data_IF_230541315574
#
_entry.id   IF_230541315574
#
_cell.length_a   1.000
_cell.length_b   1.000
_cell.length_c   1.000
_cell.angle_alpha   90.00
_cell.angle_beta   90.00
_cell.angle_gamma   90.00
#
_symmetry.space_group_name_H-M   'P 1'
#
loop_
_entity.id
_entity.type
_entity.pdbx_description
1 polymer ?
#
# COMPACT_ATOMS: atom_id res chain seq x y z
N UNK A 1 -4.22 5.26 12.42
CA UNK A 1 -5.40 4.44 12.38
C UNK A 1 -5.49 3.48 11.25
N UNK A 2 -5.86 2.33 11.94
CA UNK A 2 -5.75 0.80 11.31
C UNK A 2 -5.71 0.28 12.75
N UNK A 3 -6.87 0.45 13.32
CA UNK A 3 -6.54 -0.28 14.78
C UNK A 3 -8.12 -1.21 14.72
N UNK A 4 -8.51 -1.98 13.45
CA UNK A 4 -8.93 -3.22 13.15
C UNK A 4 -7.98 -4.39 13.21
N UNK A 5 -8.04 -5.31 13.93
CA UNK A 5 -7.25 -6.50 13.69
C UNK A 5 -7.68 -7.35 12.80
N UNK A 6 -7.32 -7.28 11.64
CA UNK A 6 -7.64 -7.69 10.75
C UNK A 6 -6.47 -9.26 10.14
N UNK A 7 -7.26 -10.41 9.72
CA UNK A 7 -6.24 -11.43 9.64
C UNK A 7 -5.33 -10.86 7.98
N UNK A 8 -4.51 -11.41 7.90
CA UNK A 8 -3.74 -11.25 6.26
C UNK A 8 -4.29 -11.91 5.71
N UNK A 9 -5.50 -13.12 5.87
CA UNK A 9 -6.47 -14.19 4.63
C UNK A 9 -7.66 -13.03 4.75
N UNK A 10 -8.02 -11.75 5.28
CA UNK A 10 -8.75 -10.91 5.14
C UNK A 10 -8.79 -9.88 4.35
N UNK A 11 -7.52 -9.57 4.95
CA UNK A 11 -6.66 -8.62 4.03
C UNK A 11 -6.71 -9.00 2.56
N UNK A 12 -6.29 -10.43 2.09
CA UNK A 12 -6.11 -11.01 0.85
C UNK A 12 -7.72 -11.53 0.11
N UNK A 13 -8.50 -11.48 0.76
CA UNK A 13 -10.11 -11.48 0.16
C UNK A 13 -10.67 -10.41 -0.27
N UNK A 14 -10.36 -8.79 0.89
CA UNK A 14 -10.74 -7.35 0.54
C UNK A 14 -10.06 -7.29 -1.02
N UNK A 15 -8.48 -7.71 -1.21
CA UNK A 15 -7.83 -7.21 -2.57
C UNK A 15 -8.05 -7.86 -3.87
N UNK A 16 -8.78 -9.46 -3.14
CA UNK A 16 -8.98 -10.25 -4.48
C UNK A 16 -10.80 -9.67 -4.79
N UNK A 17 -11.08 -8.59 -3.60
CA UNK A 17 -12.44 -8.27 -4.13
C UNK A 17 -12.27 -7.00 -5.45
N UNK A 18 -11.38 -6.31 -5.25
CA UNK A 18 -10.76 -5.58 -5.82
C UNK A 18 -10.16 -5.90 -7.38
N UNK A 19 -8.98 -7.49 -7.29
CA UNK A 19 -8.62 -8.00 -8.35
C UNK A 19 -10.18 -8.58 -9.48
N UNK A 20 -11.38 -8.78 -8.90
CA UNK A 20 -12.57 -9.30 -9.27
C UNK A 20 -13.63 -8.58 -9.47
N UNK A 21 -13.12 -7.31 -9.80
CA UNK A 21 -13.99 -5.88 -10.08
C UNK A 21 -14.96 -5.56 -9.21
N UNK A 22 -14.99 -5.70 -8.25
CA UNK A 22 -15.95 -5.44 -7.04
C UNK A 22 -17.12 -6.86 -6.73
N UNK A 23 -16.55 -7.83 -7.40
CA UNK A 23 -17.21 -9.15 -6.86
C UNK A 23 -16.31 -9.78 -5.35
N UNK A 24 -17.39 -9.57 -4.58
CA UNK A 24 -16.70 -10.51 -3.26
C UNK A 24 -16.79 -12.05 -3.01
N UNK A 25 -16.30 -13.08 -2.58
CA UNK A 25 -16.14 -14.26 -2.55
C UNK A 25 -16.52 -14.59 -0.78
N UNK A 26 -17.54 -15.48 -0.62
CA UNK A 26 -17.56 -15.55 0.82
C UNK A 26 -16.47 -16.50 1.49
N UNK A 27 -16.24 -17.47 0.77
CA UNK A 27 -15.56 -18.78 1.16
C UNK A 27 -14.38 -18.89 0.44
N UNK A 28 -13.19 -19.08 1.21
CA UNK A 28 -11.94 -19.11 1.27
C UNK A 28 -11.98 -20.75 0.48
N UNK A 29 -11.49 -21.17 -0.30
CA UNK A 29 -11.76 -22.70 -0.69
C UNK A 29 -9.71 -23.30 -1.45
N UNK A 30 -9.04 -23.86 -0.51
CA UNK A 30 -8.15 -24.27 -0.91
C UNK A 30 -7.80 -25.62 -1.67
N UNK A 31 -9.00 -26.70 -1.73
CA UNK A 31 -9.26 -28.00 -1.96
C UNK A 31 -10.44 -27.45 -3.62
N UNK A 32 -10.16 -28.05 -4.85
CA UNK A 32 -10.80 -28.25 -6.07
C UNK A 32 -11.39 -29.60 -6.04
N UNK A 33 -10.97 -30.67 -5.78
CA UNK A 33 -11.22 -32.12 -5.76
C UNK A 33 -10.34 -32.86 -4.96
N UNK A 34 -11.06 -34.13 -4.09
CA UNK A 34 -10.78 -35.51 -3.22
C UNK A 34 -11.23 -36.64 -4.39
N UNK A 35 -9.94 -37.16 -4.80
CA UNK A 35 -10.24 -38.35 -5.46
C UNK A 35 -9.30 -39.79 -4.62
N UNK A 36 -10.20 -40.79 -4.79
CA UNK A 36 -9.33 -42.06 -4.35
C UNK A 36 -8.28 -42.47 -5.41
N UNK A 37 -7.53 -43.72 -4.69
CA UNK A 37 -6.13 -44.08 -5.60
C UNK A 37 -6.75 -44.25 -7.05
N UNK A 38 -7.79 -44.72 -6.97
CA UNK A 38 -8.39 -45.49 -8.67
C UNK A 38 -8.76 -44.25 -9.30
N UNK A 39 -8.99 -42.69 -8.67
CA UNK A 39 -9.34 -41.81 -9.68
C UNK A 39 -11.17 -41.38 -9.76
N UNK A 40 -11.94 -41.96 -8.20
CA UNK A 40 -12.50 -41.99 -8.05
C UNK A 40 -13.17 -40.48 -7.48
N UNK A 41 -13.96 -39.63 -7.59
CA UNK A 41 -14.10 -38.43 -7.20
C UNK A 41 -15.15 -38.42 -5.63
N UNK A 42 -14.47 -38.67 -4.70
CA UNK A 42 -15.03 -38.04 -3.23
C UNK A 42 -15.57 -37.01 -2.83
N UNK A 43 -15.00 -36.29 -3.43
CA UNK A 43 -15.62 -34.44 -3.03
C UNK A 43 -15.08 -33.82 -4.46
N UNK A 44 -16.11 -32.71 -4.52
CA UNK A 44 -15.44 -31.63 -5.40
C UNK A 44 -15.93 -29.95 -5.15
N UNK A 45 -15.42 -29.60 -5.16
CA UNK A 45 -15.56 -27.92 -4.69
C UNK A 45 -17.07 -27.72 -5.52
N UNK A 46 -18.08 -27.23 -4.51
CA UNK A 46 -19.04 -26.62 -4.80
C UNK A 46 -18.90 -25.34 -5.29
N UNK A 47 -20.08 -24.51 -6.31
CA UNK A 47 -19.83 -23.62 -6.47
C UNK A 47 -20.26 -22.49 -5.64
N UNK A 48 -18.91 -21.57 -5.54
CA UNK A 48 -18.77 -20.26 -4.61
C UNK A 48 -19.87 -19.46 -4.66
N UNK A 49 -19.82 -18.98 -3.30
CA UNK A 49 -20.53 -17.99 -2.92
C UNK A 49 -20.37 -16.47 -3.48
N UNK A 50 -20.88 -16.19 -4.61
CA UNK A 50 -20.29 -15.05 -4.66
C UNK A 50 -21.49 -13.63 -4.56
N UNK A 51 -21.11 -12.03 -4.22
CA UNK A 51 -21.87 -11.16 -4.34
C UNK A 51 -21.29 -9.64 -4.92
N UNK A 52 -21.55 -8.85 -5.84
CA UNK A 52 -21.50 -7.06 -6.28
C UNK A 52 -21.38 -6.68 -4.82
N UNK A 53 -20.28 -5.90 -4.83
CA UNK A 53 -20.39 -5.38 -3.19
C UNK A 53 -19.65 -4.24 -3.47
N UNK A 54 -18.89 -3.94 -4.83
CA UNK A 54 -18.70 -2.26 -4.66
C UNK A 54 -19.01 -2.09 -6.79
N UNK A 55 -19.29 -1.38 -7.68
CA UNK A 55 -19.29 -1.37 -8.41
C UNK A 55 -18.18 -1.43 -9.85
N UNK A 56 -18.52 -2.04 -11.06
CA UNK A 56 -16.93 -1.69 -11.80
C UNK A 56 -16.41 -0.99 -12.02
N UNK A 57 -16.84 -0.03 -11.95
CA UNK A 57 -16.16 1.73 -12.10
C UNK A 57 -15.52 2.04 -10.99
N UNK A 58 -16.33 2.05 -9.97
CA UNK A 58 -15.42 2.46 -8.87
C UNK A 58 -14.38 1.47 -8.43
N UNK A 59 -14.28 0.46 -9.08
CA UNK A 59 -12.97 -0.57 -8.79
C UNK A 59 -12.30 0.08 -9.30
N UNK A 60 -12.21 -0.19 -10.83
CA UNK A 60 -11.53 0.21 -12.10
C UNK A 60 -10.96 1.55 -11.66
N UNK A 61 -11.35 2.72 -11.36
CA UNK A 61 -10.79 3.67 -10.44
C UNK A 61 -9.69 3.56 -9.41
N UNK A 62 -10.08 2.50 -8.38
CA UNK A 62 -9.91 2.22 -7.20
C UNK A 62 -8.10 1.53 -7.52
N UNK A 63 -8.41 0.80 -8.42
CA UNK A 63 -7.07 -0.04 -9.08
C UNK A 63 -6.04 0.78 -10.26
N UNK A 64 -7.02 1.63 -10.54
CA UNK A 64 -5.68 2.81 -11.14
C UNK A 64 -5.06 3.56 -10.29
N UNK A 65 -5.85 4.07 -9.34
CA UNK A 65 -5.30 4.87 -8.26
C UNK A 65 -4.23 3.96 -7.16
N UNK A 66 -4.43 2.67 -7.24
CA UNK A 66 -2.96 1.56 -6.18
C UNK A 66 -1.89 1.23 -7.39
N UNK A 67 -2.57 1.08 -8.70
CA UNK A 67 -1.24 1.41 -10.06
C UNK A 67 -0.45 1.85 -9.70
N UNK A 68 -0.88 3.87 -9.55
CA UNK A 68 -0.32 4.74 -9.41
C UNK A 68 0.72 4.45 -8.23
N UNK A 69 0.49 3.84 -6.83
CA UNK A 69 0.97 4.23 -5.75
C UNK A 69 2.23 2.58 -5.65
N UNK A 70 2.20 2.11 -6.83
CA UNK A 70 3.02 0.99 -7.39
C UNK A 70 4.20 2.05 -7.99
N UNK A 71 3.68 2.55 -9.56
CA UNK A 71 5.00 2.58 -10.62
C UNK A 71 5.39 4.26 -9.65
N UNK A 72 4.67 5.20 -8.99
CA UNK A 72 5.28 6.77 -8.43
C UNK A 72 5.18 6.52 -7.21
N UNK A 73 4.37 5.72 -6.38
CA UNK A 73 4.35 5.82 -4.87
C UNK A 73 5.49 4.79 -3.98
N UNK A 74 4.62 4.57 -2.50
CA UNK A 74 5.69 4.21 -2.00
C UNK A 74 6.12 2.78 -2.53
N UNK A 75 5.13 2.05 -3.30
CA UNK A 75 5.90 0.70 -4.13
C UNK A 75 6.43 0.72 -5.08
N UNK A 76 7.17 2.20 -5.84
CA UNK A 76 7.95 2.22 -6.71
C UNK A 76 8.94 1.30 -6.68
N UNK A 77 9.61 0.86 -5.65
CA UNK A 77 11.08 -0.26 -5.53
C UNK A 77 10.61 -2.07 -6.76
N UNK A 78 9.07 -2.24 -6.94
CA UNK A 78 8.46 -2.55 -7.65
C UNK A 78 8.80 -2.71 -9.21
N UNK A 79 9.21 -1.66 -9.15
CA UNK A 79 9.39 -1.10 -10.80
C UNK A 79 10.88 -0.39 -10.73
N UNK A 80 11.33 -0.16 -10.09
CA UNK A 80 12.90 0.03 -9.96
C UNK A 80 14.23 -0.78 -9.51
N UNK A 81 13.88 -1.43 -8.40
CA UNK A 81 14.53 -2.56 -7.90
C UNK A 81 14.23 -3.81 -8.37
N UNK A 82 13.14 -4.33 -8.52
CA UNK A 82 12.47 -6.22 -8.91
C UNK A 82 12.35 -5.66 -10.25
N UNK A 83 12.40 -4.86 -11.19
CA UNK A 83 12.16 -4.53 -12.70
C UNK A 83 10.76 -4.99 -13.41
N UNK A 84 9.79 -5.06 -12.40
CA UNK A 84 8.36 -5.85 -12.68
C UNK A 84 8.04 -4.69 -13.64
N UNK A 85 7.67 -5.51 -14.65
CA UNK A 85 7.19 -4.57 -16.25
C UNK A 85 5.56 -4.98 -16.25
N UNK A 86 4.89 -6.16 -15.67
CA UNK A 86 3.43 -6.44 -15.37
C UNK A 86 2.85 -5.35 -15.04
N UNK A 87 1.45 -5.14 -15.51
CA UNK A 87 0.25 -4.20 -14.78
C UNK A 87 0.31 -5.20 -13.39
N UNK A 88 0.09 -4.02 -12.14
CA UNK A 88 0.40 -4.57 -10.84
C UNK A 88 -0.40 -3.38 -10.00
N UNK A 89 -1.30 -3.65 -9.19
CA UNK A 89 -1.55 -3.00 -8.79
C UNK A 89 -1.45 -3.33 -7.15
N UNK A 90 -1.14 -1.99 -5.79
CA UNK A 90 -1.02 -2.36 -4.40
C UNK A 90 -0.70 -1.35 -3.65
N UNK A 91 -0.53 -1.68 -2.14
CA UNK A 91 -0.44 -0.91 -1.61
C UNK A 91 0.15 -1.22 -0.42
N UNK A 92 1.55 -0.37 0.21
CA UNK A 92 2.41 -0.37 1.55
C UNK A 92 1.29 -0.13 2.76
N UNK A 93 1.08 -0.78 3.87
CA UNK A 93 0.85 -0.45 4.82
C UNK A 93 1.98 -0.76 6.07
N UNK A 94 1.86 0.13 6.78
CA UNK A 94 2.84 0.04 8.46
C UNK A 94 1.86 0.63 9.75
N UNK A 95 2.28 -0.26 10.42
CA UNK A 95 1.32 -0.12 11.70
C UNK A 95 2.11 0.94 12.14
N UNK A 96 1.87 1.59 13.23
CA UNK A 96 2.45 2.64 14.36
C UNK A 96 3.27 1.99 14.97
N UNK A 97 4.47 2.32 15.51
CA UNK A 97 5.67 2.44 16.24
C UNK A 97 6.55 0.74 15.39
N UNK A 98 5.86 0.70 13.96
CA UNK A 98 6.88 -0.12 12.64
C UNK A 98 6.63 -1.76 13.75
N UNK A 99 5.50 -2.07 14.52
CA UNK A 99 4.73 -3.18 14.94
C UNK A 99 4.81 -4.69 13.72
N UNK A 100 4.27 -3.69 12.48
CA UNK A 100 3.83 -4.62 11.50
C UNK A 100 4.44 -3.43 10.36
N UNK A 101 4.66 -4.16 9.05
CA UNK A 101 4.75 -4.12 7.99
C UNK A 101 3.88 -5.01 7.10
N UNK A 102 2.97 -4.20 6.49
CA UNK A 102 2.02 -5.10 5.91
C UNK A 102 2.77 -4.72 3.78
N UNK A 103 2.14 -5.09 2.79
CA UNK A 103 2.10 -5.33 1.32
C UNK A 103 1.25 -6.33 0.53
N UNK A 104 0.33 -5.42 0.17
CA UNK A 104 -0.59 -6.18 -0.61
C UNK A 104 -0.44 -5.39 -2.07
N UNK A 105 -0.92 -6.80 -3.11
CA UNK A 105 -0.52 -6.39 -4.33
C UNK A 105 -1.35 -7.27 -5.46
N UNK A 106 -1.74 -6.91 -6.11
CA UNK A 106 -2.74 -7.66 -7.04
C UNK A 106 -2.76 -7.55 -8.68
N UNK A 107 -3.16 -8.57 -9.34
CA UNK A 107 -3.20 -8.86 -11.07
C UNK A 107 -4.67 -8.96 -10.78
N UNK A 108 -5.59 -9.69 -12.00
CA UNK A 108 -7.01 -9.76 -12.18
C UNK A 108 -7.00 -11.16 -11.83
N UNK A 109 -5.63 -12.06 -11.82
CA UNK A 109 -5.83 -13.46 -11.26
C UNK A 109 -5.01 -14.11 -10.36
N UNK A 110 -4.40 -13.11 -9.78
CA UNK A 110 -3.15 -13.35 -8.61
C UNK A 110 -3.81 -11.92 -7.37
N UNK A 111 -3.78 -12.20 -5.99
CA UNK A 111 -3.74 -11.64 -5.35
C UNK A 111 -2.04 -11.91 -4.28
N UNK A 112 -1.48 -10.66 -4.00
CA UNK A 112 0.01 -11.26 -3.02
C UNK A 112 -0.19 -10.79 -1.85
N UNK A 113 -0.93 -11.23 -0.81
CA UNK A 113 -0.30 -10.62 0.91
C UNK A 113 1.06 -11.05 1.85
N UNK A 114 1.55 -9.71 1.98
CA UNK A 114 2.76 -10.34 3.07
C UNK A 114 2.69 -9.43 3.84
N UNK A 115 2.60 -9.93 5.59
CA UNK A 115 2.49 -9.76 6.84
C UNK A 115 4.30 -9.67 7.09
N UNK A 116 5.07 -8.66 7.67
CA UNK A 116 6.32 -9.18 8.35
C UNK A 116 6.25 -8.31 10.02
N UNK A 117 6.03 -8.80 11.21
CA UNK A 117 6.07 -8.52 12.30
C UNK A 117 5.95 -9.80 13.39
N UNK A 118 6.75 -9.13 15.07
CA UNK A 118 6.37 -10.13 15.58
C UNK A 118 5.14 -10.45 16.39
N UNK A 119 4.75 -11.92 16.92
CA UNK A 119 4.23 -12.69 17.76
C UNK A 119 3.31 -11.03 18.89
N UNK A 120 4.55 -10.79 19.31
CA UNK A 120 4.76 -9.90 20.68
C UNK A 120 4.85 -8.28 19.73
N UNK A 121 3.89 -7.47 19.82
CA UNK A 121 3.94 -6.19 19.27
C UNK A 121 4.64 -5.64 19.83
N UNK A 122 5.46 -5.69 21.42
CA UNK A 122 6.61 -4.80 21.81
C UNK A 122 7.71 -5.13 21.21
N UNK A 123 8.11 -6.30 20.57
CA UNK A 123 9.21 -6.68 19.50
C UNK A 123 8.72 -6.07 17.98
N UNK A 124 9.18 -4.69 18.22
CA UNK A 124 9.24 -4.06 17.01
C UNK A 124 10.39 -3.14 16.44
N UNK A 125 10.42 -2.64 15.08
CA UNK A 125 11.29 -1.81 14.53
C UNK A 125 11.53 -0.23 15.30
N UNK A 126 12.61 0.38 15.74
CA UNK A 126 12.83 1.21 16.29
C UNK A 126 12.52 2.49 15.42
N UNK A 127 12.41 2.53 14.08
CA UNK A 127 12.94 3.78 12.94
C UNK A 127 12.16 3.10 11.49
N UNK A 128 12.16 3.61 10.48
CA UNK A 128 11.41 3.80 9.05
C UNK A 128 12.10 2.13 8.30
N UNK A 129 12.84 1.49 8.96
CA UNK A 129 13.35 0.46 8.16
C UNK A 129 12.38 -1.00 8.80
N UNK A 130 11.51 -0.48 10.02
CA UNK A 130 10.48 -1.30 9.73
C UNK A 130 8.93 -1.02 9.15
N UNK A 131 9.08 -0.26 8.04
CA UNK A 131 8.06 -0.14 7.28
C UNK A 131 7.71 -1.18 6.18
N UNK A 132 6.47 -1.12 5.61
CA UNK A 132 5.90 -2.08 4.31
C UNK A 132 6.53 -1.84 3.85
N UNK A 133 7.47 -0.78 2.85
CA UNK A 133 8.27 -0.44 2.07
C UNK A 133 9.45 -1.20 2.26
N UNK A 134 10.15 -1.57 3.26
CA UNK A 134 11.00 -1.96 3.69
C UNK A 134 11.32 -3.51 4.21
N UNK A 135 9.95 -3.96 4.67
CA UNK A 135 10.55 -5.36 4.94
C UNK A 135 9.15 -6.09 3.90
N UNK A 136 7.95 -5.83 4.46
CA UNK A 136 7.03 -6.74 3.23
C UNK A 136 7.05 -6.42 1.88
N UNK A 137 7.79 -5.48 1.55
CA UNK A 137 7.55 -5.27 -0.04
C UNK A 137 8.56 -6.11 -0.36
N UNK A 138 9.80 -6.31 0.15
CA UNK A 138 10.69 -7.20 -0.78
C UNK A 138 10.41 -8.93 -0.73
N UNK A 139 9.54 -8.92 -0.13
CA UNK A 139 9.21 -10.53 0.31
C UNK A 139 8.03 -10.76 -0.95
N UNK A 140 7.19 -9.62 -1.37
CA UNK A 140 6.04 -9.35 -2.79
C UNK A 140 6.82 -9.65 -3.95
N UNK A 141 8.04 -8.56 -3.80
CA UNK A 141 8.62 -8.28 -5.13
C UNK A 141 9.59 -8.91 -5.45
N UNK A 142 10.31 -10.34 -4.67
CA UNK A 142 10.79 -11.01 -4.83
C UNK A 142 10.13 -12.68 -5.71
N UNK A 143 8.85 -12.51 -5.24
CA UNK A 143 7.44 -13.70 -5.67
C UNK A 143 7.27 -13.18 -6.39
N UNK A 144 7.30 -12.19 -6.79
CA UNK A 144 6.32 -11.60 -8.13
C UNK A 144 6.88 -11.69 -8.97
N UNK A 145 8.91 -11.53 -9.31
CA UNK A 145 9.60 -11.41 -10.05
C UNK A 145 10.06 -12.90 -10.98
N UNK A 146 9.89 -13.93 -9.40
CA UNK A 146 10.12 -15.16 -10.07
C UNK A 146 8.65 -15.69 -11.04
N UNK A 147 7.92 -15.06 -10.50
CA UNK A 147 6.48 -15.60 -11.32
C UNK A 147 6.79 -14.66 -12.70
N UNK A 148 7.10 -13.83 -12.41
CA UNK A 148 6.91 -13.18 -14.12
C UNK A 148 8.38 -13.10 -14.89
N UNK A 149 9.16 -13.73 -14.10
CA UNK A 149 10.43 -14.72 -15.21
C UNK A 149 10.26 -16.19 -15.53
N UNK A 150 9.31 -16.83 -15.16
CA UNK A 150 8.54 -17.83 -15.73
C UNK A 150 7.36 -17.71 -17.06
N UNK A 151 7.56 -18.06 -18.21
CA UNK A 151 6.15 -17.69 -19.20
C UNK A 151 5.37 -18.16 -19.04
N UNK A 152 5.01 -19.60 -18.12
CA UNK A 152 4.17 -20.11 -17.85
C UNK A 152 2.81 -19.36 -16.80
N UNK A 153 3.91 -19.01 -15.49
CA UNK A 153 3.40 -18.62 -14.51
C UNK A 153 3.25 -17.17 -14.52
N UNK A 154 3.72 -16.46 -15.60
CA UNK A 154 3.10 -14.80 -16.14
C UNK A 154 2.22 -15.34 -16.73
N UNK A 155 1.98 -16.00 -17.67
CA UNK A 155 1.04 -15.97 -18.80
C UNK A 155 -0.57 -16.48 -17.86
N UNK A 156 -0.40 -17.28 -16.96
CA UNK A 156 -1.25 -17.55 -16.13
C UNK A 156 -1.71 -16.73 -14.70
N UNK A 157 -1.09 -15.68 -14.10
CA UNK A 157 -1.09 -15.12 -12.87
C UNK A 157 -0.77 -13.41 -13.61
N UNK A 158 -0.29 -13.15 -14.14
CA UNK A 158 0.13 -11.39 -14.90
C UNK A 158 -0.55 -11.03 -15.58
N UNK A 159 -1.63 -11.26 -15.62
CA UNK A 159 -3.02 -10.94 -16.76
C UNK A 159 -2.82 -9.11 -16.94
N UNK A 160 -3.09 -8.24 -18.15
CA UNK A 160 -3.09 -7.15 -17.80
C UNK A 160 -4.77 -6.53 -16.94
N UNK A 161 -4.78 -5.75 -16.65
CA UNK A 161 -6.02 -4.75 -16.59
C UNK A 161 -6.77 -4.40 -17.08
N UNK A 162 -8.11 -4.67 -17.84
CA UNK A 162 -8.57 -3.69 -18.46
C UNK A 162 -9.73 -2.86 -17.83
N UNK A 163 -8.90 -1.23 -17.82
CA UNK A 163 -9.69 -0.57 -16.89
C UNK A 163 -10.16 0.66 -18.18
N UNK A 164 -11.71 1.04 -17.92
CA UNK A 164 -12.59 1.76 -19.04
C UNK A 164 -11.58 3.05 -18.75
N UNK A 165 -11.99 3.49 -20.26
CA UNK A 165 -11.07 4.81 -20.44
C UNK A 165 -11.30 6.23 -20.14
N UNK A 166 -12.25 6.35 -19.25
CA UNK A 166 -12.78 7.43 -18.44
C UNK A 166 -12.70 7.86 -17.13
N UNK A 167 -12.09 6.94 -17.02
CA UNK A 167 -11.22 7.00 -15.19
C UNK A 167 -9.71 7.70 -15.26
N UNK A 168 -10.10 8.94 -16.02
CA UNK A 168 -8.71 10.01 -15.98
C UNK A 168 -9.71 11.03 -14.58
N UNK A 169 -8.78 10.53 -13.42
CA UNK A 169 -9.27 11.09 -12.16
C UNK A 169 -8.74 12.40 -12.58
N UNK A 170 -9.79 14.02 -12.69
CA UNK A 170 -9.07 15.20 -13.03
C UNK A 170 -8.20 15.70 -12.02
N UNK A 171 -8.04 15.46 -11.26
CA UNK A 171 -6.87 15.69 -10.05
C UNK A 171 -5.89 15.72 -10.01
N UNK A 172 -5.02 16.66 -9.99
CA UNK A 172 -2.87 15.82 -10.55
C UNK A 172 -2.45 15.30 -9.10
N UNK A 173 -1.64 14.56 -9.86
CA UNK A 173 -1.12 13.42 -8.70
C UNK A 173 -0.13 14.37 -7.42
N UNK A 174 -1.32 14.63 -6.34
CA UNK A 174 -0.55 15.23 -5.18
C UNK A 174 0.95 15.00 -4.29
N UNK A 175 1.66 14.98 -4.69
CA UNK A 175 2.89 14.13 -3.71
C UNK A 175 3.37 16.19 -3.24
N UNK A 176 3.33 15.28 -1.92
CA UNK A 176 4.03 16.22 -0.94
C UNK A 176 5.49 16.28 -0.97
N UNK A 177 6.25 16.98 -1.79
CA UNK A 177 7.48 17.36 -1.60
C UNK A 177 8.63 17.03 -0.33
N UNK A 178 9.04 16.04 -0.23
CA UNK A 178 9.75 16.15 0.89
C UNK A 178 9.25 14.94 2.17
N UNK A 179 10.52 15.00 3.42
CA UNK A 179 10.32 14.50 4.81
C UNK A 179 10.14 15.54 5.61
N UNK A 180 9.46 16.93 5.24
CA UNK A 180 8.44 17.26 6.09
C UNK A 180 7.65 16.92 6.29
N UNK A 181 6.34 16.57 5.03
CA UNK A 181 5.02 15.95 4.97
C UNK A 181 4.62 14.67 5.90
N UNK A 182 5.60 14.14 5.75
CA UNK A 182 5.88 12.34 6.60
C UNK A 182 6.15 12.84 7.44
N UNK A 183 6.90 13.80 8.33
CA UNK A 183 7.10 14.59 9.66
C UNK A 183 6.04 15.13 10.27
N UNK A 184 5.48 16.10 9.55
CA UNK A 184 4.14 16.91 10.11
C UNK A 184 3.36 15.78 10.32
N UNK A 185 3.06 14.73 9.28
CA UNK A 185 1.60 13.63 9.80
C UNK A 185 1.88 12.55 11.16
N UNK A 186 3.24 12.39 11.36
CA UNK A 186 4.05 11.87 12.51
C UNK A 186 4.21 12.38 13.43
N UNK A 187 4.35 13.64 13.43
CA UNK A 187 4.65 14.23 14.69
C UNK A 187 3.72 15.84 15.16
N UNK A 188 2.98 16.16 14.13
CA UNK A 188 2.26 17.21 13.97
C UNK A 188 0.55 17.00 14.75
N UNK A 189 0.61 16.48 15.93
CA UNK A 189 -0.69 17.16 16.75
C UNK A 189 -0.41 17.02 18.51
N UNK A 190 0.15 18.03 18.36
CA UNK A 190 -0.12 18.57 20.13
C UNK A 190 0.87 19.76 20.19
N UNK A 191 0.21 21.18 19.92
CA UNK A 191 0.39 22.36 20.08
C UNK A 191 -1.06 22.59 19.86
N UNK A 192 -1.82 22.89 20.81
CA UNK A 192 -2.93 24.54 20.66
C UNK A 192 -2.40 25.30 21.86
N UNK A 193 -2.02 25.94 21.31
CA UNK A 193 -2.52 27.68 21.93
C UNK A 193 -3.75 28.49 21.25
N UNK A 194 -4.04 29.02 21.75
CA UNK A 194 -5.26 29.66 21.33
C UNK A 194 -5.01 31.56 21.01
N UNK A 195 -3.73 31.25 20.74
CA UNK A 195 -3.06 32.40 20.94
C UNK A 195 -2.88 32.91 19.12
N UNK A 196 -2.47 32.06 18.46
CA UNK A 196 -1.94 32.33 16.91
C UNK A 196 -3.27 32.49 16.21
N UNK A 197 -4.82 31.93 16.37
CA UNK A 197 -5.84 32.36 16.16
C UNK A 197 -6.36 34.12 16.04
N UNK A 198 -5.49 34.93 16.74
CA UNK A 198 -6.24 36.16 17.09
C UNK A 198 -5.71 36.81 16.17
N UNK A 199 -3.93 36.66 15.70
CA UNK A 199 -3.15 37.52 15.11
C UNK A 199 -3.10 36.79 13.30
N UNK A 200 -3.61 35.73 13.15
CA UNK A 200 -4.47 35.48 11.61
C UNK A 200 -5.09 35.82 10.61
N UNK A 201 -5.81 36.81 11.69
CA UNK A 201 -7.04 37.39 11.18
C UNK A 201 -6.29 38.76 11.31
N UNK A 202 -5.22 39.80 11.12
CA UNK A 202 -4.91 40.60 11.16
C UNK A 202 -3.65 40.96 9.95
N UNK A 203 -3.28 39.84 9.53
CA UNK A 203 -2.00 39.64 8.42
C UNK A 203 -2.24 39.07 7.73
N UNK A 204 -3.01 39.65 6.20
CA UNK A 204 -2.96 39.34 4.98
C UNK A 204 -1.73 40.15 3.86
N UNK A 205 -0.76 39.39 4.17
CA UNK A 205 0.77 39.52 3.22
C UNK A 205 0.99 38.33 3.52
N UNK A 206 0.99 37.27 1.85
CA UNK A 206 2.02 36.16 1.37
C UNK A 206 3.23 35.44 2.30
N UNK A 207 2.60 33.97 2.91
CA UNK A 207 3.32 34.02 3.70
C UNK A 207 5.13 33.13 3.24
N UNK A 208 5.32 33.42 1.64
CA UNK A 208 6.07 32.29 1.40
C UNK A 208 7.71 32.57 1.00
N UNK A 209 7.89 34.01 1.56
CA UNK A 209 8.61 34.38 2.08
C UNK A 209 9.56 34.58 2.86
N UNK A 210 9.02 34.07 4.45
CA UNK A 210 9.94 34.34 5.74
C UNK A 210 10.01 33.30 6.43
N UNK A 211 8.99 32.32 5.95
CA UNK A 211 9.67 30.62 6.78
C UNK A 211 10.63 30.20 6.25
N UNK A 212 11.22 30.87 4.59
CA UNK A 212 12.93 30.05 4.19
C UNK A 212 13.85 30.25 5.45
N UNK A 213 13.77 31.84 5.74
CA UNK A 213 14.77 32.41 7.00
C UNK A 213 14.96 31.99 8.13
N UNK A 214 13.88 31.19 8.65
CA UNK A 214 13.81 30.69 9.83
C UNK A 214 14.40 29.54 9.99
N UNK A 215 14.01 28.57 8.77
CA UNK A 215 14.16 27.14 9.09
C UNK A 215 15.91 27.29 8.49
N UNK A 216 16.54 27.88 7.96
CA UNK A 216 17.83 28.45 7.51
C UNK A 216 18.64 28.27 8.83
N UNK A 217 17.92 29.40 9.63
CA UNK A 217 18.66 29.67 10.65
C UNK A 217 18.91 28.84 12.11
N UNK A 218 17.53 27.77 12.26
CA UNK A 218 17.63 26.23 13.23
C UNK A 218 18.55 25.70 12.33
N UNK A 219 18.67 25.30 11.53
CA UNK A 219 19.87 24.15 11.00
C UNK A 219 21.31 24.81 11.21
N UNK A 220 21.49 26.01 10.58
CA UNK A 220 23.17 26.35 11.50
C UNK A 220 23.21 26.43 12.53
N UNK A 221 21.62 26.60 13.47
CA UNK A 221 22.39 26.18 15.06
C UNK A 221 22.45 24.76 15.34
N UNK A 222 21.75 23.85 14.65
CA UNK A 222 21.87 22.70 14.87
C UNK A 222 23.11 21.64 15.04
N UNK A 223 23.88 22.16 14.01
CA UNK A 223 24.90 21.72 12.79
C UNK A 223 26.36 22.27 13.27
N UNK A 224 26.33 23.46 13.96
CA UNK A 224 27.57 24.10 14.72
C UNK A 224 27.94 23.57 16.16
N UNK A 225 28.19 22.71 16.63
CA UNK A 225 28.91 22.41 17.46
C UNK A 225 29.78 20.68 17.48
N UNK A 226 30.98 21.41 16.97
CA UNK A 226 32.94 20.89 16.95
C UNK A 226 33.39 21.14 16.21
N UNK A 227 33.95 22.30 15.79
CA UNK A 227 35.68 22.44 15.31
C UNK A 227 36.50 22.50 16.50
N UNK A 228 37.00 22.32 17.35
CA UNK A 228 38.40 22.11 18.01
C UNK A 228 38.46 20.73 18.67
#
# INVERSE_FOLDING_TARGET
MGTAELSLLEMVKIYGTFARKGVFTEDFMMIKKIEDANGQVLWQQPGLKTRQIISHEITDELTAMLQTAIDSGTGTRMRTTYGLKCDLAGKTGTAQNYTDAWFMAYTPKLVVGVRVGASDPSIHFINGLGSGSALALPIAGTTLHTIESDSKLRAEYLVPFYISADTTTDCPAFREKGVEGFFNRLFGKDLNSEDERKEALRQNKDPDKKNRTKVGRFFNRLFKGKKK
#
